data_IF_930962829680
#
_entry.id   IF_930962829680
#
_cell.length_a   1.000
_cell.length_b   1.000
_cell.length_c   1.000
_cell.angle_alpha   90.00
_cell.angle_beta   90.00
_cell.angle_gamma   90.00
#
_symmetry.space_group_name_H-M   'P 1'
#
loop_
_entity.id
_entity.type
_entity.pdbx_description
1 polymer ?
#
# COMPACT_ATOMS: atom_id res chain seq x y z
N UNK A 1 -33.21 17.94 -30.89
CA UNK A 1 -32.54 18.12 -29.97
C UNK A 1 -31.31 18.86 -30.53
N UNK A 2 -30.57 19.14 -29.62
CA UNK A 2 -29.50 20.24 -29.99
C UNK A 2 -28.08 19.31 -29.75
N UNK A 3 -27.80 18.88 -31.10
CA UNK A 3 -26.36 18.76 -31.60
C UNK A 3 -25.01 18.54 -31.39
N UNK A 4 -25.13 19.72 -30.02
CA UNK A 4 -23.90 20.30 -28.89
C UNK A 4 -24.08 19.33 -27.55
N UNK A 5 -25.53 18.98 -27.25
CA UNK A 5 -25.69 18.15 -25.95
C UNK A 5 -25.51 17.03 -26.49
N UNK A 6 -25.77 15.98 -27.84
CA UNK A 6 -25.51 14.71 -28.03
C UNK A 6 -24.17 14.41 -28.08
N UNK A 7 -23.07 14.99 -28.40
CA UNK A 7 -21.68 15.05 -28.18
C UNK A 7 -21.37 14.93 -26.38
N UNK A 8 -21.92 15.91 -26.17
CA UNK A 8 -22.00 15.86 -24.57
C UNK A 8 -21.96 14.98 -23.66
N UNK A 9 -23.30 14.49 -23.85
CA UNK A 9 -24.16 12.94 -23.50
C UNK A 9 -23.45 11.93 -23.68
N UNK A 10 -23.06 11.87 -25.06
CA UNK A 10 -22.87 10.52 -25.71
C UNK A 10 -20.98 10.23 -25.25
N UNK A 11 -20.48 10.66 -24.82
CA UNK A 11 -19.10 10.50 -24.19
C UNK A 11 -18.83 9.79 -22.93
N UNK A 12 -20.14 9.28 -22.39
CA UNK A 12 -20.50 8.28 -20.88
C UNK A 12 -20.58 6.46 -21.71
N UNK A 13 -20.59 6.54 -22.56
CA UNK A 13 -20.27 5.07 -23.59
C UNK A 13 -18.35 4.93 -23.40
N UNK A 14 -17.83 4.45 -22.47
CA UNK A 14 -16.22 3.79 -22.62
C UNK A 14 -15.61 2.81 -23.09
N UNK A 15 -15.98 3.02 -24.86
CA UNK A 15 -15.50 2.30 -25.21
C UNK A 15 -13.87 2.65 -25.48
N UNK A 16 -13.29 0.99 -25.10
CA UNK A 16 -12.10 0.68 -24.79
C UNK A 16 -11.60 1.19 -26.54
N UNK A 17 -10.60 2.54 -26.67
CA UNK A 17 -10.01 2.63 -27.80
C UNK A 17 -8.45 1.89 -27.27
N UNK A 18 -8.50 0.85 -28.31
CA UNK A 18 -7.38 0.22 -28.84
C UNK A 18 -6.08 1.26 -29.55
N UNK A 19 -5.46 1.69 -29.21
CA UNK A 19 -4.46 2.33 -29.57
C UNK A 19 -3.05 1.77 -29.92
N UNK A 20 -2.52 1.13 -30.54
CA UNK A 20 -1.30 0.40 -30.50
C UNK A 20 -1.49 -1.12 -29.66
N UNK A 21 -2.37 -1.54 -29.40
CA UNK A 21 -2.68 -2.72 -28.66
C UNK A 21 -2.57 -2.65 -26.70
N UNK A 22 -2.62 -1.13 -26.94
CA UNK A 22 -3.28 -0.84 -25.28
C UNK A 22 -4.67 -0.48 -25.31
N UNK A 23 -4.88 -1.11 -24.02
CA UNK A 23 -6.48 -0.40 -23.33
C UNK A 23 -6.37 0.95 -23.09
N UNK A 24 -6.71 2.00 -23.90
CA UNK A 24 -7.15 3.41 -23.26
C UNK A 24 -8.42 3.59 -22.56
N UNK A 25 -8.51 3.27 -21.21
CA UNK A 25 -9.85 3.41 -20.25
C UNK A 25 -9.53 5.02 -20.18
N UNK A 26 -11.10 5.34 -19.96
CA UNK A 26 -11.17 6.50 -19.37
C UNK A 26 -11.07 6.33 -17.79
N UNK A 27 -9.43 6.96 -17.61
CA UNK A 27 -9.38 7.68 -16.71
C UNK A 27 -10.49 8.65 -15.73
N UNK A 28 -10.96 8.41 -14.60
CA UNK A 28 -12.09 8.89 -14.10
C UNK A 28 -10.81 10.36 -13.20
N UNK A 29 -10.96 11.83 -13.51
CA UNK A 29 -10.48 13.17 -13.40
C UNK A 29 -10.72 12.35 -11.67
N UNK A 30 -9.53 11.69 -10.79
CA UNK A 30 -9.84 12.07 -9.50
C UNK A 30 -9.18 13.36 -8.49
N UNK A 31 -10.03 13.98 -7.39
CA UNK A 31 -9.94 15.15 -7.31
C UNK A 31 -8.41 15.41 -6.87
N UNK A 32 -7.06 14.97 -6.88
CA UNK A 32 -6.26 14.60 -6.77
C UNK A 32 -5.12 15.23 -7.59
N UNK A 33 -6.27 14.91 -8.82
CA UNK A 33 -5.56 15.57 -10.56
C UNK A 33 -5.37 17.32 -10.16
N UNK A 34 -6.83 18.00 -9.27
CA UNK A 34 -6.60 19.73 -9.07
C UNK A 34 -5.81 19.90 -8.32
N UNK A 35 -5.04 19.47 -7.32
CA UNK A 35 -3.92 19.65 -7.00
C UNK A 35 -2.45 19.81 -7.37
N UNK A 36 -1.95 19.16 -8.79
CA UNK A 36 -1.04 18.84 -9.33
C UNK A 36 -1.30 20.53 -10.26
N UNK A 37 -0.54 21.60 -9.56
CA UNK A 37 -0.32 22.50 -10.66
C UNK A 37 0.50 22.14 -11.66
N UNK A 38 0.96 22.76 -13.17
CA UNK A 38 1.90 22.38 -13.52
C UNK A 38 2.90 23.04 -13.76
N UNK A 39 2.89 24.69 -13.15
CA UNK A 39 3.80 25.32 -12.80
C UNK A 39 4.60 25.40 -12.16
N UNK A 40 5.33 24.25 -11.35
CA UNK A 40 5.36 24.76 -9.72
C UNK A 40 6.47 23.47 -10.06
N UNK A 41 7.91 24.04 -9.78
CA UNK A 41 9.02 22.70 -9.00
C UNK A 41 8.96 21.84 -8.19
N UNK A 42 7.84 21.64 -7.72
CA UNK A 42 7.49 20.82 -6.77
C UNK A 42 6.68 19.44 -6.94
N UNK A 43 7.27 18.73 -7.48
CA UNK A 43 7.18 16.69 -7.29
C UNK A 43 6.19 16.31 -6.26
N UNK A 44 4.80 16.03 -6.32
CA UNK A 44 4.09 15.28 -5.78
C UNK A 44 4.44 13.63 -5.40
N UNK A 45 5.05 12.85 -4.98
CA UNK A 45 5.09 11.30 -5.15
C UNK A 45 4.13 10.93 -4.44
N UNK A 46 3.15 9.76 -5.03
CA UNK A 46 2.27 9.74 -4.41
C UNK A 46 1.93 8.12 -4.44
N UNK A 47 2.60 7.13 -3.71
CA UNK A 47 3.11 5.47 -3.62
C UNK A 47 1.43 4.90 -3.06
N UNK A 48 0.51 4.77 -3.65
CA UNK A 48 -0.50 3.28 -3.24
C UNK A 48 0.06 2.26 -3.04
N UNK A 49 0.45 1.86 -1.66
CA UNK A 49 0.43 0.51 -1.33
C UNK A 49 -0.27 -0.04 -1.38
N UNK A 50 -0.97 -1.69 -2.27
CA UNK A 50 -1.78 -1.81 -2.20
C UNK A 50 -2.01 -3.25 -0.92
N UNK A 51 -2.67 -3.51 0.07
CA UNK A 51 -2.65 -3.76 1.42
C UNK A 51 -2.25 -3.20 2.67
N UNK A 52 -2.17 -3.72 3.78
CA UNK A 52 -2.18 -3.49 5.13
C UNK A 52 -0.68 -3.73 5.52
N UNK A 53 0.24 -3.10 6.39
CA UNK A 53 0.78 -3.67 7.07
C UNK A 53 0.38 -4.44 8.38
N UNK A 54 0.93 -6.09 8.29
CA UNK A 54 0.67 -6.75 9.40
C UNK A 54 1.11 -6.48 10.68
N UNK A 55 0.60 -5.84 11.69
CA UNK A 55 1.18 -5.26 12.73
C UNK A 55 1.23 -6.77 13.86
N UNK A 56 1.11 -7.88 13.68
CA UNK A 56 1.62 -9.03 14.15
C UNK A 56 2.81 -9.54 13.77
N UNK A 57 3.13 -9.25 12.55
CA UNK A 57 4.77 -9.49 11.77
C UNK A 57 5.35 -8.74 12.12
N UNK A 58 5.14 -7.22 12.20
CA UNK A 58 6.11 -5.90 12.80
C UNK A 58 6.44 -5.92 14.17
N UNK A 59 5.44 -6.33 14.86
CA UNK A 59 5.40 -6.53 16.63
C UNK A 59 5.18 -7.51 17.07
N UNK A 60 6.13 -8.88 16.97
CA UNK A 60 5.61 -9.96 17.35
C UNK A 60 5.30 -10.45 18.76
N UNK A 61 4.35 -10.66 19.34
CA UNK A 61 4.03 -11.48 21.05
C UNK A 61 4.89 -13.14 21.15
N UNK A 62 5.94 -12.91 21.42
CA UNK A 62 6.66 -13.51 21.70
C UNK A 62 5.99 -15.49 22.88
N UNK A 63 5.49 -14.61 23.46
CA UNK A 63 5.13 -15.05 25.02
C UNK A 63 3.52 -16.12 24.30
N UNK A 64 3.13 -15.43 23.04
CA UNK A 64 1.56 -16.36 22.11
C UNK A 64 1.73 -16.61 21.43
N UNK A 65 3.76 -17.02 20.77
CA UNK A 65 4.09 -16.98 19.77
C UNK A 65 3.30 -18.64 18.71
N UNK A 66 3.33 -19.72 20.10
CA UNK A 66 2.68 -21.11 19.88
C UNK A 66 0.89 -20.53 18.85
N UNK A 67 0.68 -19.79 19.58
CA UNK A 67 -0.98 -19.62 19.41
C UNK A 67 -0.87 -18.86 17.84
N UNK A 68 -0.32 -17.71 17.98
CA UNK A 68 0.18 -17.27 16.61
C UNK A 68 0.44 -18.22 15.38
N UNK A 69 1.30 -18.90 15.69
CA UNK A 69 2.03 -19.82 14.52
C UNK A 69 0.58 -20.75 14.16
N UNK A 70 -0.13 -21.41 15.28
CA UNK A 70 -0.86 -22.71 15.07
C UNK A 70 -2.80 -21.67 13.89
N UNK A 71 -2.75 -20.34 14.22
CA UNK A 71 -3.73 -19.79 13.53
C UNK A 71 -3.08 -19.19 12.33
N UNK A 72 -1.37 -18.72 12.22
CA UNK A 72 -1.07 -18.06 11.13
C UNK A 72 -0.49 -18.77 10.47
N UNK A 73 -0.10 -20.18 9.95
CA UNK A 73 1.23 -20.92 9.76
C UNK A 73 1.71 -20.43 8.67
N UNK A 74 1.36 -20.12 7.62
CA UNK A 74 1.82 -19.24 6.45
C UNK A 74 2.67 -18.07 6.91
N UNK A 75 2.45 -17.12 7.87
CA UNK A 75 2.54 -15.89 7.67
C UNK A 75 3.12 -15.44 9.04
N UNK A 76 3.52 -16.31 9.93
CA UNK A 76 4.96 -16.12 11.19
C UNK A 76 5.72 -16.89 11.23
N UNK A 77 6.80 -15.72 11.37
CA UNK A 77 8.48 -15.76 11.19
C UNK A 77 8.67 -16.67 11.87
N UNK A 78 9.44 -17.46 11.67
CA UNK A 78 10.30 -18.64 12.37
C UNK A 78 10.86 -17.63 13.43
N UNK A 79 11.30 -18.29 14.85
CA UNK A 79 11.43 -17.74 15.72
C UNK A 79 12.78 -16.91 16.25
N UNK A 80 14.26 -18.00 15.37
CA UNK A 80 14.91 -17.94 15.23
C UNK A 80 15.53 -16.10 14.37
N UNK A 81 14.46 -15.83 13.54
CA UNK A 81 14.30 -14.84 12.62
C UNK A 81 14.35 -13.44 13.46
N UNK A 82 12.92 -13.58 15.05
CA UNK A 82 13.07 -12.03 15.00
C UNK A 82 13.90 -11.75 16.10
N UNK A 83 13.64 -10.35 15.75
CA UNK A 83 14.75 -9.29 16.28
C UNK A 83 14.40 -9.29 18.18
N UNK A 84 14.56 -10.14 19.10
CA UNK A 84 14.13 -9.75 19.98
C UNK A 84 14.42 -8.19 21.20
N UNK A 85 12.91 -7.88 21.41
CA UNK A 85 13.17 -6.66 22.12
C UNK A 85 13.51 -7.25 23.75
N UNK A 86 12.37 -7.94 24.57
CA UNK A 86 12.20 -8.39 25.52
C UNK A 86 11.52 -9.90 25.52
N UNK A 87 11.57 -10.45 26.71
CA UNK A 87 10.78 -11.68 26.62
C UNK A 87 9.69 -12.18 26.25
N UNK A 88 8.60 -10.78 26.16
CA UNK A 88 6.94 -11.20 25.67
C UNK A 88 7.34 -10.66 23.99
N UNK A 89 7.93 -9.73 23.70
CA UNK A 89 7.68 -9.40 22.43
C UNK A 89 8.42 -9.00 21.92
N UNK A 90 9.05 -8.76 19.96
CA UNK A 90 10.12 -8.72 19.24
C UNK A 90 9.98 -8.04 18.13
N UNK A 91 10.70 -7.79 17.24
CA UNK A 91 10.17 -7.27 15.77
C UNK A 91 10.73 -7.93 14.54
N UNK A 92 10.57 -7.73 13.54
CA UNK A 92 10.29 -8.16 12.53
C UNK A 92 12.19 -8.16 12.05
N UNK A 93 12.60 -9.31 11.22
CA UNK A 93 14.02 -9.34 11.26
C UNK A 93 14.46 -8.04 10.30
N UNK A 94 13.81 -7.38 9.16
CA UNK A 94 14.31 -6.51 8.93
C UNK A 94 13.96 -5.37 9.47
N UNK A 95 13.63 -5.21 10.79
CA UNK A 95 13.35 -4.15 11.54
C UNK A 95 14.78 -3.28 12.42
N UNK A 96 15.98 -3.80 11.80
CA UNK A 96 17.44 -3.75 12.40
C UNK A 96 17.81 -2.05 13.62
N UNK A 97 16.98 -1.56 12.51
CA UNK A 97 17.02 -0.26 13.01
C UNK A 97 16.46 0.37 13.85
N UNK A 98 14.84 0.12 14.62
CA UNK A 98 14.05 -0.09 15.51
C UNK A 98 14.60 -0.65 16.39
N UNK A 99 15.00 -1.79 16.12
CA UNK A 99 15.45 -2.69 17.34
C UNK A 99 17.01 -2.52 17.77
N UNK A 100 17.87 -1.83 17.11
CA UNK A 100 19.02 -0.89 17.46
C UNK A 100 18.15 0.46 18.14
N UNK A 101 17.61 1.16 17.63
CA UNK A 101 17.27 2.37 18.61
C UNK A 101 16.52 2.22 20.24
N UNK A 102 15.39 0.86 20.08
CA UNK A 102 15.55 0.48 21.26
C UNK A 102 16.23 0.18 22.38
N UNK A 103 17.51 -0.42 22.34
CA UNK A 103 18.77 -0.63 22.72
C UNK A 103 19.90 0.18 23.09
N UNK A 104 19.29 1.30 22.28
CA UNK A 104 19.95 2.43 23.08
C UNK A 104 19.42 3.62 23.98
N UNK A 105 18.14 3.66 24.01
CA UNK A 105 16.97 3.45 25.33
C UNK A 105 16.52 4.98 24.77
#
# INVERSE_FOLDING_TARGET
MKRRQFIQTGSLISLPVLLGGMEVTAVSRSTLFNLVNGDDDKVLVLIQLNGGNDGLNMVIPIDQYNGLTAVRPTLVLPEDKILKLTDKTGLHSSMTGLSQLFQEG
#
